data_IF_340978535696
#
_entry.id   IF_340978535696
#
_cell.length_a   1.000
_cell.length_b   1.000
_cell.length_c   1.000
_cell.angle_alpha   90.00
_cell.angle_beta   90.00
_cell.angle_gamma   90.00
#
_symmetry.space_group_name_H-M   'P 1'
#
loop_
_entity.id
_entity.type
_entity.pdbx_description
1 polymer ?
#
# COMPACT_ATOMS: atom_id res chain seq x y z
N UNK A 1 -1.55 -30.18 8.54
CA UNK A 1 -1.41 -28.96 9.00
C UNK A 1 -2.69 -28.41 8.29
N UNK A 2 -3.16 -27.13 9.42
CA UNK A 2 -4.19 -26.47 8.75
C UNK A 2 -3.39 -25.10 9.26
N UNK A 3 -3.25 -23.92 8.50
CA UNK A 3 -3.12 -22.25 8.36
C UNK A 3 -4.36 -21.22 8.50
N UNK A 4 -4.62 -21.27 9.21
CA UNK A 4 -5.84 -20.20 9.60
C UNK A 4 -6.10 -19.05 8.88
N UNK A 5 -6.67 -18.15 8.39
CA UNK A 5 -6.72 -16.70 7.87
C UNK A 5 -7.52 -16.35 8.84
N UNK A 6 -7.63 -14.99 9.25
CA UNK A 6 -8.25 -14.22 9.58
C UNK A 6 -9.70 -13.88 8.92
N UNK A 7 -9.92 -14.08 7.60
CA UNK A 7 -11.41 -13.80 7.09
C UNK A 7 -11.33 -15.49 6.17
N UNK A 8 -12.61 -15.31 5.35
CA UNK A 8 -12.20 -16.29 3.94
C UNK A 8 -11.75 -16.24 3.01
N UNK A 9 -10.89 -17.20 2.70
CA UNK A 9 -10.05 -17.56 1.76
C UNK A 9 -11.18 -17.69 -0.07
N UNK A 10 -11.05 -17.11 -0.79
CA UNK A 10 -12.31 -17.13 -1.93
C UNK A 10 -11.34 -17.81 -3.30
N UNK A 11 -10.40 -18.20 -3.08
CA UNK A 11 -9.65 -19.26 -3.85
C UNK A 11 -10.77 -20.09 -3.95
N UNK A 12 -10.60 -20.57 -5.71
CA UNK A 12 -11.68 -21.77 -6.13
C UNK A 12 -11.21 -23.34 -5.71
N UNK A 13 -12.08 -23.92 -4.72
CA UNK A 13 -11.37 -25.60 -4.41
C UNK A 13 -10.76 -26.34 -5.34
N UNK A 14 -10.69 -25.81 -7.01
CA UNK A 14 -10.50 -26.83 -7.87
C UNK A 14 -9.41 -25.79 -8.72
N UNK A 15 -8.23 -25.30 -9.21
CA UNK A 15 -7.41 -25.50 -10.98
C UNK A 15 -5.98 -25.75 -9.63
N UNK A 16 -5.37 -27.03 -10.72
CA UNK A 16 -4.38 -26.93 -11.18
C UNK A 16 -3.09 -25.45 -11.49
N UNK A 17 -3.00 -25.42 -9.86
CA UNK A 17 -1.50 -24.47 -10.08
C UNK A 17 -0.39 -25.69 -10.51
N UNK A 18 0.41 -25.73 -11.13
CA UNK A 18 2.01 -26.19 -11.72
C UNK A 18 2.60 -26.72 -10.98
N UNK A 19 2.82 -25.76 -10.05
CA UNK A 19 3.39 -25.61 -8.34
C UNK A 19 2.47 -25.36 -7.33
N UNK A 20 2.96 -26.12 -5.85
CA UNK A 20 2.36 -26.04 -4.88
C UNK A 20 3.11 -24.81 -4.28
N UNK A 21 2.34 -23.30 -4.08
CA UNK A 21 2.81 -22.19 -3.79
C UNK A 21 3.74 -22.30 -2.02
N UNK A 22 3.34 -23.23 -1.31
CA UNK A 22 4.07 -23.63 0.20
C UNK A 22 4.66 -24.08 -0.30
N UNK A 23 6.16 -23.72 0.71
CA UNK A 23 7.31 -24.73 1.73
C UNK A 23 7.22 -25.10 3.05
N UNK A 24 7.51 -26.32 3.54
CA UNK A 24 7.28 -26.68 4.66
C UNK A 24 8.69 -27.07 4.61
N UNK A 25 9.51 -26.63 6.23
CA UNK A 25 10.04 -27.27 6.35
C UNK A 25 10.37 -27.68 7.87
N UNK A 26 10.74 -28.71 8.08
CA UNK A 26 10.97 -29.13 9.39
C UNK A 26 12.51 -29.65 9.80
N UNK A 27 12.43 -28.67 11.16
CA UNK A 27 13.83 -28.16 11.72
C UNK A 27 15.02 -27.91 10.39
N UNK A 28 14.43 -27.15 9.97
CA UNK A 28 15.06 -26.33 8.75
C UNK A 28 15.46 -27.60 7.63
N UNK A 29 14.89 -28.53 7.20
CA UNK A 29 14.80 -29.36 6.53
C UNK A 29 13.48 -29.49 5.67
N UNK A 30 13.40 -29.46 4.48
CA UNK A 30 12.59 -29.46 3.47
C UNK A 30 11.35 -30.80 3.40
N UNK A 31 10.91 -30.67 3.80
CA UNK A 31 9.37 -31.72 3.55
C UNK A 31 8.38 -31.87 2.31
N UNK A 32 8.60 -32.97 1.99
CA UNK A 32 7.98 -32.63 0.16
C UNK A 32 5.86 -32.55 1.18
N UNK A 33 5.44 -32.02 0.35
CA UNK A 33 4.05 -31.94 0.28
C UNK A 33 3.25 -32.61 -1.03
N UNK A 34 2.38 -33.50 0.18
CA UNK A 34 1.59 -34.22 -1.19
C UNK A 34 0.56 -33.61 -1.55
N UNK A 35 -0.29 -32.54 -1.03
CA UNK A 35 -1.37 -32.21 -1.17
C UNK A 35 -1.49 -30.60 -0.68
N UNK A 36 -2.22 -29.46 -0.67
CA UNK A 36 -2.40 -28.31 -0.45
C UNK A 36 -4.06 -28.14 -0.73
N UNK A 37 -4.96 -27.64 0.51
CA UNK A 37 -6.24 -27.30 -0.48
C UNK A 37 -6.83 -26.38 0.51
N UNK A 38 -7.60 -25.42 -0.26
CA UNK A 38 -8.10 -24.39 0.60
C UNK A 38 -9.87 -24.50 1.10
N UNK A 39 -10.50 -24.18 1.91
CA UNK A 39 -11.65 -24.50 2.27
C UNK A 39 -11.71 -23.36 3.59
N UNK A 40 -12.86 -22.46 3.19
CA UNK A 40 -13.49 -21.14 4.44
C UNK A 40 -12.17 -20.09 4.35
N UNK A 41 -12.19 -20.11 5.13
CA UNK A 41 -11.05 -19.49 6.30
C UNK A 41 -9.36 -20.11 6.46
N UNK A 42 -9.08 -21.37 6.15
CA UNK A 42 -7.87 -22.42 6.03
C UNK A 42 -7.67 -23.09 4.45
N UNK A 43 -6.39 -23.17 5.27
CA UNK A 43 -5.55 -23.99 3.94
C UNK A 43 -4.99 -25.27 4.93
N UNK A 44 -5.37 -26.25 4.10
CA UNK A 44 -4.46 -27.81 4.69
C UNK A 44 -3.71 -28.06 4.14
N UNK A 45 -2.42 -28.65 4.42
CA UNK A 45 -1.51 -28.68 3.82
C UNK A 45 -1.06 -30.30 4.57
N UNK A 46 -1.13 -31.43 3.69
CA UNK A 46 -1.14 -32.40 3.58
C UNK A 46 0.45 -32.48 3.43
N UNK A 47 1.20 -33.31 4.06
CA UNK A 47 2.54 -33.81 4.10
C UNK A 47 2.69 -35.22 3.32
N UNK A 48 4.09 -35.51 2.40
CA UNK A 48 3.69 -36.80 2.25
C UNK A 48 3.65 -38.06 3.67
N UNK A 49 3.26 -39.59 3.17
CA UNK A 49 2.83 -40.00 3.83
C UNK A 49 4.47 -40.83 5.08
N UNK A 50 5.30 -40.39 4.04
CA UNK A 50 7.03 -40.78 4.85
C UNK A 50 7.50 -39.71 5.45
N UNK A 51 6.75 -38.76 5.42
CA UNK A 51 7.42 -37.91 6.25
C UNK A 51 6.97 -38.10 8.02
N UNK A 52 7.95 -38.26 8.89
CA UNK A 52 7.87 -38.48 10.10
C UNK A 52 7.84 -37.09 10.70
N UNK A 53 7.25 -36.99 11.21
CA UNK A 53 7.26 -35.52 12.52
C UNK A 53 7.02 -36.27 13.98
N UNK A 54 8.39 -35.86 14.36
CA UNK A 54 9.05 -36.06 16.01
C UNK A 54 8.28 -34.58 17.34
N UNK A 55 8.12 -34.80 18.44
CA UNK A 55 7.67 -34.26 19.21
C UNK A 55 8.73 -32.85 19.45
N UNK A 56 8.61 -31.94 19.59
CA UNK A 56 9.60 -30.89 19.73
C UNK A 56 10.42 -30.30 18.24
N UNK A 57 9.63 -31.03 17.09
CA UNK A 57 9.83 -30.87 15.64
C UNK A 57 9.71 -28.77 15.37
N UNK A 58 10.53 -28.20 15.03
CA UNK A 58 10.32 -26.62 14.82
C UNK A 58 9.44 -27.13 13.20
N UNK A 59 8.02 -26.61 12.86
CA UNK A 59 7.98 -26.62 11.39
C UNK A 59 7.66 -25.25 10.98
N UNK A 60 8.30 -25.06 10.04
CA UNK A 60 8.39 -23.27 9.24
C UNK A 60 7.62 -23.93 7.80
N UNK A 61 6.28 -22.97 7.87
CA UNK A 61 5.69 -22.74 6.70
C UNK A 61 6.09 -21.37 5.62
N UNK A 62 5.93 -21.51 4.83
CA UNK A 62 6.52 -20.39 3.91
C UNK A 62 5.50 -20.30 2.91
N UNK A 63 4.70 -19.27 2.52
CA UNK A 63 3.84 -19.05 0.73
C UNK A 63 4.82 -18.30 0.19
N UNK A 64 4.59 -18.20 -1.07
CA UNK A 64 5.34 -17.36 -1.86
C UNK A 64 4.18 -17.52 -3.10
N UNK A 65 4.72 -16.14 -3.33
CA UNK A 65 3.41 -15.78 -4.87
C UNK A 65 3.86 -16.30 -6.01
N UNK A 66 3.41 -16.71 -6.81
CA UNK A 66 3.57 -16.80 -8.25
C UNK A 66 3.55 -16.05 -9.04
N UNK A 67 4.71 -15.24 -9.29
CA UNK A 67 4.96 -13.96 -10.03
C UNK A 67 4.20 -14.40 -11.84
N UNK A 68 4.48 -15.77 -12.04
CA UNK A 68 4.15 -15.68 -13.25
C UNK A 68 2.75 -15.86 -13.86
N UNK A 69 2.56 -15.03 -15.04
CA UNK A 69 1.26 -14.78 -15.57
C UNK A 69 0.20 -16.12 -15.85
N UNK A 70 1.06 -17.40 -15.58
CA UNK A 70 -0.14 -18.75 -15.84
C UNK A 70 -0.93 -18.76 -14.70
N UNK A 71 0.18 -18.55 -13.34
CA UNK A 71 -0.50 -19.15 -11.95
C UNK A 71 -0.57 -17.60 -11.22
N UNK A 72 -0.20 -16.57 -11.53
CA UNK A 72 -0.42 -15.76 -11.03
C UNK A 72 -2.12 -15.31 -10.26
N UNK A 73 -3.08 -15.55 -11.23
CA UNK A 73 -4.35 -15.67 -10.45
C UNK A 73 -4.91 -16.73 -9.51
N UNK A 74 -3.88 -17.97 -9.03
CA UNK A 74 -4.23 -18.62 -8.38
C UNK A 74 -3.33 -18.39 -6.94
N UNK A 75 -2.94 -17.31 -6.85
CA UNK A 75 -2.51 -17.20 -5.89
C UNK A 75 -3.36 -16.65 -4.52
N UNK A 76 -3.38 -16.89 -3.32
CA UNK A 76 -4.73 -16.75 -2.31
C UNK A 76 -5.10 -15.29 -2.33
N UNK A 77 -5.97 -15.35 -1.99
CA UNK A 77 -6.63 -14.12 -1.72
C UNK A 77 -8.14 -14.31 -0.92
N UNK A 78 -8.08 -13.31 0.31
CA UNK A 78 -9.18 -13.07 0.99
C UNK A 78 -10.08 -12.06 -0.34
N UNK A 79 -11.51 -12.11 0.40
CA UNK A 79 -12.74 -11.05 -0.16
C UNK A 79 -13.23 -10.32 0.87
N UNK A 80 -13.52 -8.85 0.78
CA UNK A 80 -14.43 -8.03 1.56
C UNK A 80 -15.72 -8.31 1.44
N UNK A 81 -16.85 -7.56 2.01
CA UNK A 81 -17.95 -8.08 1.76
C UNK A 81 -18.61 -6.83 0.80
N UNK A 82 -17.61 -6.10 0.03
CA UNK A 82 -17.97 -5.53 -1.37
C UNK A 82 -17.37 -6.15 -2.58
N UNK A 83 -17.02 -7.75 -2.14
CA UNK A 83 -16.14 -8.39 -3.63
C UNK A 83 -14.56 -7.48 -3.47
N UNK A 84 -14.14 -6.88 -2.61
CA UNK A 84 -12.55 -6.23 -3.20
C UNK A 84 -11.94 -7.48 -2.79
N UNK A 85 -11.23 -8.36 -3.90
CA UNK A 85 -10.00 -8.95 -3.98
C UNK A 85 -8.65 -8.33 -3.35
N UNK A 86 -8.41 -8.88 -1.66
CA UNK A 86 -7.14 -8.72 -1.10
C UNK A 86 -6.43 -9.85 -1.25
N UNK A 87 -5.07 -9.77 -2.25
CA UNK A 87 -4.32 -11.04 -2.49
C UNK A 87 -3.63 -11.06 -0.68
N UNK A 88 -3.04 -12.64 -0.50
CA UNK A 88 -2.45 -12.82 0.61
C UNK A 88 -0.52 -12.07 0.13
N UNK A 89 -0.31 -11.60 1.08
CA UNK A 89 1.65 -11.33 0.52
C UNK A 89 2.12 -12.75 1.20
N UNK A 90 3.48 -12.75 0.32
CA UNK A 90 4.91 -14.14 0.77
C UNK A 90 4.32 -13.73 2.15
N UNK A 91 4.70 -15.10 3.02
CA UNK A 91 4.58 -15.08 3.97
C UNK A 91 5.75 -16.12 5.04
N UNK A 92 6.52 -16.49 5.97
CA UNK A 92 7.28 -17.34 6.60
C UNK A 92 6.30 -17.71 8.00
N UNK A 93 6.41 -18.39 8.92
CA UNK A 93 5.57 -18.62 9.66
C UNK A 93 5.92 -19.84 10.77
N UNK A 94 6.87 -19.99 11.11
CA UNK A 94 7.69 -21.30 12.29
C UNK A 94 6.32 -21.32 13.17
N UNK A 95 6.36 -22.84 13.51
CA UNK A 95 5.20 -23.49 14.13
C UNK A 95 5.92 -24.21 14.81
N UNK A 96 5.91 -24.80 15.98
CA UNK A 96 6.84 -26.12 16.95
C UNK A 96 5.37 -26.94 16.96
N UNK A 97 5.70 -28.31 15.83
CA UNK A 97 4.60 -29.54 16.49
C UNK A 97 4.70 -29.83 17.76
N UNK A 98 3.49 -29.57 18.66
CA UNK A 98 3.77 -30.24 20.16
C UNK A 98 2.78 -30.95 20.63
N UNK A 99 2.44 -32.11 19.52
CA UNK A 99 1.67 -33.76 19.92
C UNK A 99 2.17 -33.99 22.03
N UNK A 100 3.47 -33.81 21.91
CA UNK A 100 3.91 -34.10 23.46
C UNK A 100 5.48 -32.87 24.18
N UNK A 101 5.62 -31.66 23.48
CA UNK A 101 6.12 -30.48 24.05
C UNK A 101 5.70 -30.96 26.06
N UNK A 102 6.93 -30.47 26.04
CA UNK A 102 7.35 -30.61 27.36
C UNK A 102 7.57 -29.33 28.35
N UNK A 103 7.26 -28.03 27.53
CA UNK A 103 7.51 -27.15 27.88
C UNK A 103 6.17 -26.14 27.75
N UNK A 104 6.22 -24.95 28.52
CA UNK A 104 4.94 -23.99 28.46
C UNK A 104 4.97 -23.79 26.91
N UNK A 105 3.30 -23.66 26.78
CA UNK A 105 3.20 -22.26 25.54
C UNK A 105 3.53 -21.37 25.57
N UNK A 106 3.62 -20.75 24.27
CA UNK A 106 3.98 -19.09 24.21
C UNK A 106 3.44 -18.81 23.27
N UNK A 107 3.02 -17.38 23.52
CA UNK A 107 2.01 -16.51 22.49
C UNK A 107 2.70 -15.98 21.52
N UNK A 108 2.27 -16.87 20.49
CA UNK A 108 2.50 -16.13 19.08
C UNK A 108 2.22 -15.08 18.60
N UNK A 109 0.76 -14.70 18.56
CA UNK A 109 0.14 -13.30 17.77
C UNK A 109 -1.19 -13.20 18.53
N UNK A 110 -1.50 -12.31 19.15
CA UNK A 110 -2.96 -11.60 19.16
C UNK A 110 -3.60 -11.01 18.05
N UNK A 111 -4.85 -11.28 17.57
CA UNK A 111 -5.60 -10.37 16.45
C UNK A 111 -7.13 -10.29 17.20
N UNK A 112 -7.18 -8.58 17.08
CA UNK A 112 -8.11 -8.26 17.54
C UNK A 112 -9.13 -7.42 16.58
N UNK A 113 -10.88 -8.57 16.20
CA UNK A 113 -11.68 -7.60 14.88
C UNK A 113 -12.71 -7.73 16.40
N UNK A 114 -13.37 -6.54 15.73
CA UNK A 114 -14.81 -6.14 16.55
C UNK A 114 -14.81 -6.59 17.99
N UNK A 115 -15.25 -6.96 17.70
CA UNK A 115 -15.44 -7.82 19.39
C UNK A 115 -14.52 -9.26 20.12
N UNK A 116 -14.08 -9.61 19.19
CA UNK A 116 -13.45 -11.07 19.44
C UNK A 116 -11.68 -10.81 19.39
N UNK A 117 -11.18 -11.38 20.10
CA UNK A 117 -9.50 -11.06 19.99
C UNK A 117 -9.52 -12.75 20.00
N UNK A 118 -8.78 -13.46 18.86
CA UNK A 118 -7.93 -14.82 19.06
C UNK A 118 -6.68 -14.55 19.34
N UNK A 119 -5.96 -15.16 20.35
CA UNK A 119 -4.85 -15.51 20.72
C UNK A 119 -4.14 -16.89 20.15
N UNK A 120 -3.03 -16.56 19.23
CA UNK A 120 -2.99 -18.03 18.46
C UNK A 120 -1.34 -18.82 19.40
N UNK A 121 -0.78 -19.41 19.84
CA UNK A 121 -0.40 -20.25 20.74
C UNK A 121 0.90 -20.91 19.58
N UNK A 122 1.44 -21.49 20.22
CA UNK A 122 3.08 -22.22 19.38
C UNK A 122 2.49 -23.55 19.96
N UNK A 123 2.07 -24.29 20.60
CA UNK A 123 1.37 -25.80 20.71
C UNK A 123 0.12 -25.55 21.12
N UNK A 124 -0.94 -27.08 20.88
CA UNK A 124 -2.09 -27.54 20.74
C UNK A 124 -2.49 -27.07 22.78
N UNK A 125 -3.39 -26.59 22.67
CA UNK A 125 -4.00 -26.18 24.10
C UNK A 125 -5.30 -27.09 24.63
N UNK A 126 -4.91 -27.61 25.77
CA UNK A 126 -6.18 -28.46 26.24
C UNK A 126 -7.68 -26.88 26.35
N UNK A 127 -8.71 -28.18 25.83
CA UNK A 127 -9.96 -27.89 25.38
C UNK A 127 -10.44 -28.27 26.52
N UNK A 128 -9.85 -29.37 27.86
CA UNK A 128 -10.51 -29.82 29.19
C UNK A 128 -10.78 -29.08 29.86
N UNK A 129 -9.64 -27.72 30.34
CA UNK A 129 -9.68 -26.80 31.60
C UNK A 129 -9.77 -25.13 30.74
N UNK A 130 -11.13 -24.79 30.64
CA UNK A 130 -11.04 -23.32 30.24
C UNK A 130 -10.93 -22.66 31.11
N UNK A 131 -10.01 -21.30 30.41
CA UNK A 131 -9.62 -19.83 31.66
C UNK A 131 -11.07 -19.81 31.83
N UNK A 132 -11.50 -18.72 32.92
CA UNK A 132 -12.70 -17.13 32.85
C UNK A 132 -12.38 -16.47 32.20
N UNK A 133 -12.63 -15.85 31.78
CA UNK A 133 -13.17 -14.07 31.57
C UNK A 133 -12.39 -13.53 31.70
N UNK A 134 -12.35 -13.62 33.11
CA UNK A 134 -12.06 -12.58 34.40
C UNK A 134 -10.37 -13.15 34.43
N UNK A 135 -9.60 -13.93 33.72
CA UNK A 135 -8.03 -14.18 33.55
C UNK A 135 -7.43 -13.24 32.60
N UNK A 136 -8.17 -12.77 31.76
CA UNK A 136 -7.89 -12.10 30.52
C UNK A 136 -8.35 -10.42 31.12
N UNK A 137 -7.01 -9.85 30.64
CA UNK A 137 -7.51 -8.20 31.19
C UNK A 137 -7.28 -7.40 29.85
N UNK A 138 -8.38 -7.19 29.39
CA UNK A 138 -8.36 -6.22 27.73
C UNK A 138 -8.38 -4.77 27.73
N UNK A 139 -7.22 -4.43 27.45
CA UNK A 139 -7.33 -2.64 27.85
C UNK A 139 -7.06 -2.06 26.26
N UNK A 140 -7.74 -0.66 26.13
CA UNK A 140 -7.82 0.08 24.41
C UNK A 140 -6.85 1.36 24.96
N UNK A 141 -6.27 1.44 23.97
CA UNK A 141 -4.99 2.94 23.57
C UNK A 141 -4.58 2.82 25.20
N UNK A 142 -4.59 2.07 25.89
CA UNK A 142 -3.16 2.39 26.95
C UNK A 142 -4.47 3.11 28.03
N UNK A 143 -5.89 2.84 28.22
CA UNK A 143 -6.56 2.84 28.72
C UNK A 143 -6.49 2.71 30.44
N UNK A 144 -7.18 3.20 31.53
CA UNK A 144 -7.35 2.46 32.62
C UNK A 144 -8.54 1.95 32.34
N UNK A 145 -9.25 1.89 31.26
CA UNK A 145 -10.89 1.31 31.64
C UNK A 145 -10.61 -0.20 30.50
N UNK A 146 -11.09 -1.28 30.86
CA UNK A 146 -10.53 -2.54 30.78
C UNK A 146 -12.27 -2.71 29.80
N UNK A 147 -12.06 -3.59 28.73
CA UNK A 147 -12.92 -4.26 27.92
C UNK A 147 -13.07 -5.58 28.91
N UNK A 148 -14.29 -5.34 28.69
CA UNK A 148 -14.96 -7.17 29.33
C UNK A 148 -14.70 -8.01 28.77
N UNK A 149 -13.82 -9.39 29.04
CA UNK A 149 -14.53 -10.41 28.23
C UNK A 149 -15.32 -11.36 28.83
N UNK A 150 -15.78 -11.57 28.39
CA UNK A 150 -16.72 -12.55 28.24
C UNK A 150 -16.63 -13.71 29.24
N UNK A 151 -17.50 -14.19 30.47
CA UNK A 151 -16.84 -15.25 31.10
C UNK A 151 -16.41 -16.98 30.46
N UNK A 152 -17.56 -17.30 29.22
CA UNK A 152 -16.67 -18.15 28.38
C UNK A 152 -15.87 -17.57 27.54
N UNK A 153 -14.39 -18.52 27.72
CA UNK A 153 -13.69 -18.63 26.88
C UNK A 153 -13.46 -19.74 25.93
N UNK A 154 -13.51 -19.65 24.45
CA UNK A 154 -13.15 -20.94 23.71
C UNK A 154 -12.11 -21.74 23.40
N UNK A 155 -11.33 -22.46 23.38
CA UNK A 155 -10.09 -23.13 23.41
C UNK A 155 -10.49 -23.87 21.68
N UNK A 156 -9.93 -23.08 20.77
CA UNK A 156 -9.87 -24.24 19.30
C UNK A 156 -8.44 -24.52 19.27
N UNK A 157 -8.29 -26.12 19.14
CA UNK A 157 -6.28 -26.54 18.63
C UNK A 157 -5.16 -25.66 19.50
N UNK A 158 -4.66 -24.58 18.96
CA UNK A 158 -3.80 -23.70 19.51
C UNK A 158 -4.30 -22.20 19.50
N UNK A 159 -5.33 -22.28 19.56
CA UNK A 159 -6.21 -20.65 19.86
C UNK A 159 -7.09 -20.50 21.29
N UNK A 160 -6.87 -19.42 21.52
CA UNK A 160 -8.07 -18.94 22.52
C UNK A 160 -9.20 -17.57 22.07
N UNK A 161 -10.43 -17.74 21.91
CA UNK A 161 -10.82 -17.19 21.35
C UNK A 161 -11.73 -16.03 22.91
N UNK A 162 -11.61 -15.06 22.64
CA UNK A 162 -11.83 -14.26 24.03
C UNK A 162 -13.23 -13.32 23.42
N UNK A 163 -14.36 -13.90 23.60
CA UNK A 163 -15.44 -12.72 23.14
C UNK A 163 -15.54 -11.41 24.30
N UNK A 164 -15.60 -10.44 23.60
CA UNK A 164 -15.72 -9.13 24.25
C UNK A 164 -17.06 -8.64 24.44
N UNK A 165 -17.63 -8.07 25.95
CA UNK A 165 -19.05 -7.52 25.83
C UNK A 165 -19.17 -6.44 25.22
N UNK A 166 -18.03 -5.53 24.61
CA UNK A 166 -17.85 -4.05 23.79
C UNK A 166 -17.23 -5.08 22.62
N UNK A 167 -17.76 -4.01 21.43
CA UNK A 167 -16.70 -4.10 20.55
C UNK A 167 -15.49 -2.73 20.69
N UNK A 168 -14.67 -3.16 20.25
CA UNK A 168 -13.15 -2.40 20.22
C UNK A 168 -13.53 -1.72 18.58
N UNK A 169 -13.09 -0.28 18.89
CA UNK A 169 -13.02 0.67 18.28
C UNK A 169 -12.08 -0.07 16.75
N UNK A 170 -12.10 1.06 16.00
CA UNK A 170 -11.21 0.95 14.86
C UNK A 170 -9.42 1.40 14.99
N UNK A 171 -8.72 1.27 14.41
CA UNK A 171 -7.79 1.23 14.87
C UNK A 171 -7.14 1.55 16.40
N UNK A 172 -7.82 0.89 17.19
CA UNK A 172 -7.46 1.03 18.30
C UNK A 172 -6.26 0.01 18.66
N UNK A 173 -5.40 0.68 19.54
CA UNK A 173 -4.02 -0.50 20.22
C UNK A 173 -5.02 -1.29 21.54
N UNK A 174 -4.63 -2.28 21.25
CA UNK A 174 -5.13 -3.74 22.53
C UNK A 174 -4.67 -4.14 23.22
N UNK A 175 -4.36 -3.91 24.37
CA UNK A 175 -3.47 -4.95 24.90
C UNK A 175 -4.07 -6.03 25.60
N UNK A 176 -3.53 -7.28 26.13
CA UNK A 176 -4.21 -8.11 26.41
C UNK A 176 -3.42 -9.00 27.39
N UNK A 177 -3.85 -8.97 28.23
CA UNK A 177 -2.70 -9.19 30.12
C UNK A 177 -3.74 -10.47 29.70
N UNK A 178 -2.89 -12.14 30.62
CA UNK A 178 -3.58 -12.85 31.10
C UNK A 178 -2.36 -13.49 32.20
N UNK A 179 -3.70 -13.91 33.50
CA UNK A 179 -3.35 -14.30 34.39
C UNK A 179 -3.69 -15.33 34.62
N UNK A 180 -2.94 -16.05 35.47
CA UNK A 180 -3.41 -18.25 36.06
C UNK A 180 -3.91 -17.74 37.41
N UNK A 181 -4.98 -18.63 37.19
CA UNK A 181 -6.24 -18.38 37.87
C UNK A 181 -7.19 -19.91 37.98
N UNK A 182 -8.29 -19.99 38.83
CA UNK A 182 -9.27 -21.64 38.56
C UNK A 182 -9.61 -21.44 37.15
N UNK A 183 -9.03 -22.70 36.78
CA UNK A 183 -8.95 -22.82 35.26
C UNK A 183 -7.72 -22.65 34.41
N UNK A 184 -6.97 -23.84 33.76
CA UNK A 184 -5.55 -23.49 33.62
C UNK A 184 -5.64 -23.60 32.36
N UNK A 185 -5.49 -22.49 31.73
CA UNK A 185 -4.63 -22.24 30.31
C UNK A 185 -4.01 -23.19 30.49
N UNK A 186 -3.31 -24.28 29.72
CA UNK A 186 -2.72 -25.50 29.46
C UNK A 186 -2.77 -25.57 28.09
N UNK A 187 -1.26 -26.41 27.76
CA UNK A 187 -1.17 -27.45 26.38
C UNK A 187 -1.97 -28.65 26.83
N UNK A 188 -2.15 -29.65 25.75
CA UNK A 188 -2.42 -31.17 25.68
C UNK A 188 -1.98 -32.19 26.79
N UNK A 189 -0.81 -31.78 27.58
CA UNK A 189 0.29 -32.00 28.38
C UNK A 189 -0.24 -31.52 29.85
N UNK A 190 -0.96 -30.90 30.17
CA UNK A 190 -1.63 -29.85 31.22
C UNK A 190 -0.28 -29.20 32.03
N UNK A 191 0.42 -28.69 31.29
CA UNK A 191 1.46 -27.94 31.07
C UNK A 191 1.11 -26.61 30.73
N UNK A 192 0.88 -25.49 31.83
CA UNK A 192 0.49 -24.55 32.18
C UNK A 192 1.26 -23.09 31.28
N UNK A 193 -0.03 -22.56 30.96
CA UNK A 193 0.78 -20.67 30.31
C UNK A 193 1.05 -20.47 31.17
N UNK A 194 2.47 -19.60 30.91
CA UNK A 194 2.52 -18.90 31.67
C UNK A 194 2.26 -17.30 31.45
N UNK A 195 1.54 -16.73 32.58
CA UNK A 195 1.35 -15.31 32.45
C UNK A 195 2.07 -14.49 31.36
N UNK A 196 1.40 -13.85 30.49
CA UNK A 196 1.80 -12.98 29.78
C UNK A 196 0.82 -11.38 29.91
N UNK A 197 1.38 -10.46 28.65
CA UNK A 197 0.90 -9.23 28.48
C UNK A 197 1.33 -9.21 26.83
N UNK A 198 0.14 -8.86 25.76
CA UNK A 198 0.57 -8.95 24.27
C UNK A 198 1.43 -7.71 24.30
N UNK A 199 2.63 -7.52 23.14
CA UNK A 199 2.48 -6.38 23.01
C UNK A 199 1.39 -5.56 21.91
N UNK A 200 1.14 -4.47 21.53
CA UNK A 200 0.06 -3.57 21.20
C UNK A 200 -0.58 -4.11 20.22
N UNK A 201 -1.68 -4.69 19.90
CA UNK A 201 -2.22 -5.57 19.20
C UNK A 201 -3.18 -4.58 18.35
N UNK A 202 -2.99 -3.91 16.90
CA UNK A 202 -3.47 -2.98 16.26
C UNK A 202 -4.81 -3.59 16.01
N UNK A 203 -6.09 -3.10 16.18
CA UNK A 203 -7.35 -3.46 15.31
C UNK A 203 -7.23 -3.52 13.78
N UNK A 204 -7.27 -4.55 13.43
CA UNK A 204 -7.71 -4.57 11.95
C UNK A 204 -8.97 -4.16 11.78
N UNK A 205 -9.20 -3.71 10.50
CA UNK A 205 -10.40 -3.42 9.83
C UNK A 205 -11.49 -4.53 10.11
N UNK A 206 -12.69 -4.62 10.60
CA UNK A 206 -13.36 -5.46 9.73
C UNK A 206 -14.11 -5.59 8.02
N UNK A 207 -13.63 -4.29 7.62
CA UNK A 207 -13.20 -4.98 5.86
C UNK A 207 -11.65 -4.10 5.95
N UNK A 208 -10.98 -4.78 5.54
CA UNK A 208 -9.56 -3.78 5.64
C UNK A 208 -9.05 -2.58 4.73
N UNK A 209 -7.83 -2.38 5.10
CA UNK A 209 -7.68 -0.89 5.50
C UNK A 209 -6.39 -0.45 4.06
N UNK A 210 -6.85 0.55 3.63
CA UNK A 210 -5.61 1.19 2.41
C UNK A 210 -4.82 0.40 1.60
N UNK A 211 -5.55 -0.75 0.92
CA UNK A 211 -5.04 -0.90 -0.46
C UNK A 211 -4.84 -0.05 -1.28
N UNK A 212 -4.31 0.20 -2.11
CA UNK A 212 -4.25 1.38 -3.31
C UNK A 212 -5.46 0.83 -4.09
N UNK A 213 -6.85 1.09 -3.54
CA UNK A 213 -8.17 1.15 -4.21
C UNK A 213 -7.56 1.67 -6.06
N UNK A 214 -7.41 0.95 -6.77
CA UNK A 214 -7.61 1.59 -8.07
C UNK A 214 -9.17 1.38 -8.52
N UNK A 215 -9.35 2.33 -8.50
CA UNK A 215 -10.88 2.56 -9.15
C UNK A 215 -10.33 2.95 -10.34
N UNK A 216 -10.47 1.87 -11.55
CA UNK A 216 -10.23 2.01 -13.40
C UNK A 216 -11.69 1.61 -13.41
N UNK A 217 -11.80 3.20 -14.08
CA UNK A 217 -13.21 3.04 -15.32
C UNK A 217 -12.81 2.53 -16.74
N UNK A 218 -13.31 1.66 -16.60
CA UNK A 218 -13.10 0.98 -18.20
C UNK A 218 -13.68 2.23 -19.50
N UNK A 219 -13.47 2.86 -19.66
CA UNK A 219 -14.19 3.45 -21.25
C UNK A 219 -14.58 2.30 -22.00
N UNK A 220 -15.96 1.72 -21.62
CA UNK A 220 -17.29 1.12 -22.42
C UNK A 220 -18.07 2.67 -22.79
N UNK A 221 -18.14 2.36 -24.07
CA UNK A 221 -19.41 3.23 -25.30
C UNK A 221 -20.38 2.86 -24.48
N UNK A 222 -21.01 2.37 -23.40
CA UNK A 222 -22.55 2.04 -22.72
C UNK A 222 -22.20 1.98 -21.33
N UNK A 223 -22.64 3.06 -20.65
CA UNK A 223 -22.31 3.08 -18.89
C UNK A 223 -21.69 3.14 -18.83
N UNK A 224 -20.83 3.52 -17.91
CA UNK A 224 -19.70 3.25 -16.61
C UNK A 224 -20.07 1.70 -16.18
N UNK A 225 -19.00 0.70 -16.48
CA UNK A 225 -18.93 -0.58 -15.90
C UNK A 225 -17.71 0.02 -15.26
N UNK A 226 -17.80 0.16 -13.87
CA UNK A 226 -16.64 0.11 -12.30
C UNK A 226 -15.52 -0.78 -12.68
N UNK A 227 -14.48 -1.12 -12.80
CA UNK A 227 -13.98 -2.01 -12.72
C UNK A 227 -14.07 -2.56 -11.65
N UNK A 228 -13.47 -3.87 -11.07
CA UNK A 228 -13.85 -4.43 -10.02
C UNK A 228 -12.48 -4.33 -8.60
N UNK A 229 -12.82 -3.75 -7.55
CA UNK A 229 -11.17 -3.31 -6.89
C UNK A 229 -10.65 -4.58 -7.06
N UNK A 230 -9.64 -4.73 -6.70
CA UNK A 230 -8.55 -5.46 -6.28
C UNK A 230 -7.26 -4.61 -6.18
N UNK A 231 -6.99 -5.73 -5.24
CA UNK A 231 -5.40 -5.45 -4.57
C UNK A 231 -4.43 -5.80 -5.58
N UNK A 232 -3.20 -4.99 -5.66
CA UNK A 232 -2.04 -5.29 -6.87
C UNK A 232 -0.73 -5.67 -6.20
N UNK A 233 -0.46 -6.96 -6.41
CA UNK A 233 0.62 -7.58 -5.55
C UNK A 233 2.06 -7.05 -5.94
N UNK A 234 2.84 -7.54 -5.24
CA UNK A 234 4.15 -7.42 -5.46
C UNK A 234 4.55 -6.10 -4.58
N UNK A 235 4.48 -5.41 -3.93
CA UNK A 235 4.56 -4.07 -3.29
C UNK A 235 3.96 -3.57 -1.76
N UNK A 236 4.69 -3.82 -0.88
CA UNK A 236 4.83 -3.14 0.51
C UNK A 236 5.45 -1.94 0.63
N UNK A 237 4.64 -1.46 1.58
CA UNK A 237 4.95 -0.33 2.80
C UNK A 237 4.01 1.11 1.98
N UNK A 238 4.19 2.45 1.74
CA UNK A 238 4.13 3.42 1.44
C UNK A 238 3.59 4.10 -0.12
N UNK A 239 2.77 3.45 -0.58
CA UNK A 239 2.16 3.25 -2.34
C UNK A 239 1.31 4.80 -1.92
N UNK A 240 2.00 5.39 -3.08
CA UNK A 240 1.30 7.19 -3.41
C UNK A 240 1.66 7.61 -5.38
N UNK A 241 0.93 8.80 -5.33
CA UNK A 241 0.30 9.03 -6.59
C UNK A 241 0.48 7.98 -7.82
N UNK A 242 -0.77 7.19 -8.00
CA UNK A 242 -0.94 6.11 -8.91
C UNK A 242 -1.58 6.97 -10.22
N UNK A 243 -1.07 6.52 -11.36
CA UNK A 243 -1.20 6.81 -12.85
C UNK A 243 -1.55 5.34 -13.04
N UNK A 244 -2.55 5.34 -13.84
CA UNK A 244 -3.00 4.43 -14.93
C UNK A 244 -2.69 4.84 -16.31
N UNK A 245 -3.11 4.02 -16.97
CA UNK A 245 -3.34 4.23 -18.79
C UNK A 245 -3.91 2.98 -19.24
N UNK A 246 -4.78 3.13 -20.17
CA UNK A 246 -5.66 1.99 -20.50
C UNK A 246 -5.44 1.95 -22.01
N UNK A 247 -4.79 0.88 -22.55
CA UNK A 247 -4.69 0.51 -24.10
C UNK A 247 -5.26 -0.10 -24.81
N UNK A 248 -6.66 1.00 -25.76
CA UNK A 248 -7.29 0.17 -26.00
C UNK A 248 -6.76 -0.84 -27.65
N UNK A 249 -5.81 -0.93 -27.99
CA UNK A 249 -5.41 -1.88 -29.08
C UNK A 249 -4.85 -3.07 -28.47
N UNK A 250 -4.51 -3.11 -27.32
CA UNK A 250 -4.04 -4.71 -26.41
C UNK A 250 -4.91 -5.12 -25.45
N UNK A 251 -6.57 -3.86 -25.52
CA UNK A 251 -6.72 -4.30 -24.34
C UNK A 251 -6.70 -4.57 -22.70
N UNK A 252 -5.40 -3.74 -22.81
CA UNK A 252 -4.38 -4.19 -21.27
C UNK A 252 -4.85 -2.71 -20.54
N UNK A 253 -4.85 -2.70 -19.02
CA UNK A 253 -4.49 -1.79 -18.22
C UNK A 253 -3.16 -1.71 -17.50
N UNK A 254 -2.79 -0.44 -17.92
CA UNK A 254 -1.33 -0.42 -17.18
C UNK A 254 -1.39 0.76 -15.66
N UNK A 255 -0.94 0.42 -14.39
CA UNK A 255 -0.78 0.97 -13.20
C UNK A 255 0.64 1.04 -13.03
N UNK A 256 1.12 2.26 -12.46
CA UNK A 256 1.94 2.64 -12.19
C UNK A 256 1.90 3.37 -10.88
N UNK A 257 2.57 3.43 -9.70
CA UNK A 257 2.73 3.81 -8.80
C UNK A 257 4.29 4.41 -7.89
N UNK A 258 4.30 5.78 -6.35
CA UNK A 258 5.42 5.75 -6.28
C UNK A 258 5.29 4.49 -5.02
N UNK A 259 6.36 4.03 -4.74
CA UNK A 259 6.78 3.01 -3.54
C UNK A 259 7.66 3.87 -2.71
N UNK A 260 7.37 3.51 -1.61
CA UNK A 260 8.54 3.75 -0.13
C UNK A 260 8.26 2.58 1.06
N UNK A 261 9.99 1.92 0.59
CA UNK A 261 9.70 0.71 1.96
C UNK A 261 9.66 1.75 2.88
N UNK A 262 8.58 1.22 3.20
CA UNK A 262 8.67 1.52 5.14
C UNK A 262 9.05 0.71 6.45
N UNK A 263 9.88 -0.22 6.10
CA UNK A 263 10.08 -1.43 6.64
C UNK A 263 11.02 -0.95 7.99
N UNK A 264 11.44 0.50 7.72
CA UNK A 264 12.71 1.20 8.96
C UNK A 264 12.14 2.01 9.40
N UNK A 265 10.58 2.44 9.09
CA UNK A 265 9.48 3.63 9.90
C UNK A 265 9.24 2.45 10.92
N UNK A 266 9.69 2.45 12.16
CA UNK A 266 10.16 1.83 13.24
C UNK A 266 8.44 2.38 14.22
N UNK A 267 7.96 3.06 13.68
CA UNK A 267 6.71 3.74 14.67
C UNK A 267 5.31 3.74 13.78
N UNK A 268 4.39 2.69 14.80
CA UNK A 268 3.22 2.98 13.96
C UNK A 268 3.06 4.44 13.28
N UNK A 269 2.53 4.75 12.44
CA UNK A 269 2.10 6.51 12.11
C UNK A 269 0.64 6.74 12.32
N UNK A 270 0.76 6.87 13.88
CA UNK A 270 -0.91 7.69 14.22
C UNK A 270 -1.15 8.64 13.73
N UNK A 271 -2.04 8.76 12.83
CA UNK A 271 -2.60 9.98 11.73
C UNK A 271 -2.62 11.42 12.73
N UNK A 272 -1.95 12.34 11.95
CA UNK A 272 -2.30 13.66 13.38
C UNK A 272 -0.88 13.71 14.10
N UNK A 273 -0.07 13.31 14.49
CA UNK A 273 1.13 13.05 15.37
C UNK A 273 1.80 13.58 14.72
N UNK A 274 2.85 14.54 15.24
CA UNK A 274 3.98 14.92 14.95
C UNK A 274 4.96 14.15 15.42
N UNK A 275 5.84 13.66 14.06
CA UNK A 275 7.13 12.56 14.73
C UNK A 275 8.12 13.34 15.21
N UNK A 276 9.24 13.43 15.88
CA UNK A 276 10.72 13.79 16.14
C UNK A 276 11.81 13.49 15.12
N UNK A 277 11.54 11.73 14.46
CA UNK A 277 12.44 11.30 13.68
C UNK A 277 12.15 11.45 12.14
N UNK A 278 12.39 12.22 11.76
CA UNK A 278 11.80 13.47 10.36
C UNK A 278 13.08 12.67 9.16
N UNK A 279 14.28 11.91 10.03
CA UNK A 279 15.44 11.67 9.56
C UNK A 279 15.08 10.32 8.49
N UNK A 280 14.41 9.66 9.53
CA UNK A 280 14.32 8.03 8.75
C UNK A 280 13.38 8.25 7.44
N UNK A 281 12.24 9.03 7.81
CA UNK A 281 10.95 9.21 7.11
C UNK A 281 11.79 9.98 5.82
N UNK A 282 12.10 10.84 5.91
CA UNK A 282 13.14 11.50 4.80
C UNK A 282 14.08 10.82 3.60
N UNK A 283 15.00 9.95 4.26
CA UNK A 283 15.80 9.00 4.16
C UNK A 283 14.97 7.54 2.80
N UNK A 284 13.61 7.21 3.84
CA UNK A 284 13.24 6.37 3.35
C UNK A 284 12.38 7.10 2.28
N UNK A 285 11.72 8.38 2.59
CA UNK A 285 10.87 8.83 0.39
C UNK A 285 12.50 9.16 -0.49
N UNK A 286 13.67 9.33 0.18
CA UNK A 286 15.05 9.66 -0.69
C UNK A 286 15.05 7.88 -1.59
N UNK A 287 14.51 7.14 -1.08
CA UNK A 287 15.11 5.38 -1.25
C UNK A 287 13.47 4.85 -2.15
N UNK A 288 12.66 5.72 -2.74
CA UNK A 288 11.43 5.80 -3.18
C UNK A 288 11.69 4.93 -4.56
N UNK A 289 10.84 3.81 -5.25
CA UNK A 289 10.65 3.41 -5.96
C UNK A 289 9.37 3.39 -6.83
N UNK A 290 9.25 3.10 -8.46
CA UNK A 290 8.35 3.31 -8.70
C UNK A 290 7.90 1.92 -9.45
N UNK A 291 6.81 1.04 -9.50
CA UNK A 291 6.65 0.18 -9.32
C UNK A 291 5.20 0.36 -10.92
N UNK A 292 5.46 -0.78 -11.63
CA UNK A 292 3.86 -0.92 -12.25
C UNK A 292 3.59 -1.97 -12.17
N UNK A 293 2.18 -2.59 -12.96
CA UNK A 293 1.48 -4.03 -13.21
C UNK A 293 0.47 -3.28 -14.37
N UNK A 294 0.22 -4.62 -14.57
CA UNK A 294 -0.35 -5.15 -15.84
C UNK A 294 -1.14 -5.39 -16.11
N UNK A 295 -2.78 -5.13 -15.98
CA UNK A 295 -3.72 -6.25 -16.02
C UNK A 295 -4.17 -6.13 -17.45
N UNK A 296 -4.65 -7.94 -18.34
CA UNK A 296 -5.19 -8.18 -19.29
C UNK A 296 -6.75 -8.17 -19.63
N UNK A 297 -7.47 -7.45 -19.73
CA UNK A 297 -8.62 -7.52 -20.37
C UNK A 297 -9.80 -8.63 -20.59
N UNK A 298 -8.77 -8.97 -21.65
CA UNK A 298 -9.78 -10.53 -22.54
C UNK A 298 -9.26 -11.96 -21.74
N UNK A 299 -8.77 -11.35 -20.71
CA UNK A 299 -8.96 -12.76 -19.09
C UNK A 299 -10.31 -12.67 -18.51
N UNK A 300 -10.63 -11.52 -18.54
CA UNK A 300 -12.13 -11.46 -18.02
C UNK A 300 -13.25 -12.37 -18.28
N UNK A 301 -13.16 -13.11 -19.43
CA UNK A 301 -14.17 -13.78 -19.85
C UNK A 301 -14.24 -15.19 -19.86
N UNK A 302 -13.39 -16.18 -18.86
CA UNK A 302 -12.80 -16.93 -18.41
C UNK A 302 -13.42 -17.69 -17.02
N UNK A 303 -13.70 -15.93 -16.27
CA UNK A 303 -13.66 -16.27 -15.31
C UNK A 303 -15.45 -16.45 -14.93
N UNK A 304 -16.12 -16.71 -15.74
CA UNK A 304 -17.73 -17.12 -15.67
C UNK A 304 -18.44 -16.26 -14.78
N UNK A 305 -19.62 -16.05 -14.61
CA UNK A 305 -20.82 -15.19 -14.68
C UNK A 305 -19.97 -14.57 -12.37
N UNK A 306 -19.59 -15.37 -12.51
CA UNK A 306 -19.03 -14.52 -10.59
C UNK A 306 -17.84 -13.94 -10.59
N UNK A 307 -16.94 -14.50 -11.24
CA UNK A 307 -15.83 -13.70 -11.23
C UNK A 307 -15.05 -12.43 -11.31
N UNK A 308 -15.19 -11.78 -10.00
CA UNK A 308 -14.98 -10.25 -10.18
C UNK A 308 -13.22 -9.60 -9.76
N UNK A 309 -12.56 -10.33 -10.41
CA UNK A 309 -11.13 -10.17 -10.11
C UNK A 309 -10.50 -9.70 -11.24
N UNK A 310 -10.11 -8.22 -11.28
CA UNK A 310 -8.63 -7.99 -12.59
C UNK A 310 -7.61 -8.86 -12.09
N UNK A 311 -7.13 -9.25 -12.78
CA UNK A 311 -5.30 -10.63 -12.98
C UNK A 311 -4.35 -9.43 -13.12
N UNK A 312 -3.98 -8.57 -12.15
CA UNK A 312 -3.13 -7.93 -12.05
C UNK A 312 -2.06 -9.09 -11.87
N UNK A 313 -0.34 -8.38 -13.03
CA UNK A 313 0.66 -8.95 -12.70
C UNK A 313 1.00 -8.81 -11.10
N UNK A 314 2.24 -9.78 -10.67
CA UNK A 314 2.73 -9.21 -9.76
C UNK A 314 3.69 -7.82 -9.99
N UNK A 315 3.33 -6.91 -9.43
CA UNK A 315 4.39 -5.38 -9.53
C UNK A 315 5.86 -5.84 -9.86
N UNK A 316 6.26 -4.77 -10.56
CA UNK A 316 7.67 -4.74 -11.19
C UNK A 316 8.11 -3.51 -11.00
N UNK A 317 9.42 -3.40 -10.47
CA UNK A 317 10.10 -2.35 -10.97
C UNK A 317 10.49 -1.60 -11.78
N UNK A 318 10.39 0.05 -12.27
CA UNK A 318 10.74 0.28 -13.37
C UNK A 318 12.43 0.83 -12.80
N UNK A 319 13.10 0.87 -13.65
CA UNK A 319 14.84 0.96 -14.21
C UNK A 319 14.42 2.82 -13.20
N UNK A 320 15.52 3.07 -12.76
CA UNK A 320 15.42 4.71 -11.61
C UNK A 320 16.88 5.33 -11.35
N UNK A 321 16.43 6.61 -11.04
CA UNK A 321 17.88 7.15 -10.91
C UNK A 321 17.77 7.06 -8.90
N UNK A 322 18.90 7.81 -8.31
CA UNK A 322 18.50 8.25 -6.47
C UNK A 322 18.27 8.71 -6.52
N UNK A 323 16.93 9.19 -5.74
CA UNK A 323 16.17 10.17 -5.22
C UNK A 323 14.74 9.86 -4.95
N UNK A 324 14.32 11.36 -4.46
CA UNK A 324 12.79 10.99 -4.21
C UNK A 324 11.91 11.21 -5.61
N UNK A 325 11.41 10.05 -5.67
CA UNK A 325 10.29 10.25 -6.97
C UNK A 325 9.10 10.28 -6.50
N UNK A 326 8.39 10.92 -7.57
CA UNK A 326 6.73 11.86 -7.46
C UNK A 326 6.03 11.81 -8.49
N UNK A 327 5.11 11.88 -8.50
CA UNK A 327 3.81 12.67 -9.72
C UNK A 327 4.48 11.65 -10.43
N UNK A 328 4.23 10.63 -10.84
CA UNK A 328 4.71 9.01 -12.29
C UNK A 328 3.28 9.55 -12.98
N UNK A 329 3.32 9.51 -13.87
CA UNK A 329 2.29 9.46 -15.47
C UNK A 329 2.47 8.52 -16.28
N UNK A 330 1.46 8.15 -16.83
CA UNK A 330 1.92 7.15 -17.89
C UNK A 330 0.94 6.97 -19.63
N UNK A 331 1.35 6.86 -20.50
CA UNK A 331 1.12 6.89 -21.82
C UNK A 331 1.77 6.22 -22.70
N UNK A 332 1.26 6.73 -24.40
CA UNK A 332 1.80 5.81 -25.99
C UNK A 332 2.74 6.50 -26.28
N UNK A 333 3.89 5.85 -26.89
CA UNK A 333 4.25 6.48 -28.36
C UNK A 333 3.71 6.23 -28.92
N UNK A 334 4.46 6.49 -30.10
CA UNK A 334 3.92 6.50 -31.51
C UNK A 334 3.96 5.04 -32.24
N UNK A 335 4.45 4.24 -31.63
CA UNK A 335 4.73 3.04 -31.58
C UNK A 335 4.04 1.84 -31.01
N UNK A 336 3.69 2.71 -30.08
CA UNK A 336 2.63 1.85 -29.19
C UNK A 336 2.99 1.19 -28.05
N UNK A 337 4.42 1.64 -27.76
CA UNK A 337 5.15 1.44 -26.19
C UNK A 337 4.60 2.30 -25.42
N UNK A 338 4.13 1.44 -23.91
CA UNK A 338 3.90 2.30 -23.25
C UNK A 338 5.54 3.21 -22.25
N UNK A 339 5.15 4.61 -22.46
CA UNK A 339 5.66 5.44 -21.83
C UNK A 339 5.70 5.50 -20.46
N UNK A 340 6.55 5.68 -19.55
CA UNK A 340 6.47 6.26 -18.03
C UNK A 340 7.06 7.48 -17.62
N UNK A 341 6.50 8.52 -16.87
CA UNK A 341 7.23 10.07 -16.95
C UNK A 341 7.07 10.02 -15.57
N UNK A 342 7.93 10.68 -14.59
CA UNK A 342 7.72 11.04 -13.33
C UNK A 342 9.35 12.37 -13.00
N UNK A 343 8.82 12.49 -11.79
CA UNK A 343 9.18 14.10 -11.08
C UNK A 343 10.60 12.83 -9.96
N UNK A 344 12.11 13.02 -10.23
CA UNK A 344 12.94 12.78 -9.36
C UNK A 344 13.61 13.91 -8.79
N UNK A 345 13.58 14.04 -7.44
CA UNK A 345 14.41 15.24 -6.31
C UNK A 345 15.38 14.33 -5.68
N UNK A 346 16.72 15.21 -6.08
CA UNK A 346 17.47 15.27 -4.85
C UNK A 346 17.83 16.39 -4.28
N UNK A 347 18.21 16.48 -3.06
CA UNK A 347 18.90 17.81 -2.50
C UNK A 347 20.81 17.89 -3.14
N UNK A 348 20.70 18.35 -3.45
CA UNK A 348 22.20 19.58 -3.44
C UNK A 348 23.17 19.09 -2.63
N UNK A 349 24.39 19.23 -2.51
CA UNK A 349 25.53 19.57 -1.63
C UNK A 349 24.94 20.50 -0.25
N UNK A 350 24.07 21.77 -1.01
CA UNK A 350 23.82 22.89 -0.02
C UNK A 350 22.46 22.03 0.46
N UNK A 351 21.91 21.15 0.60
CA UNK A 351 20.57 20.88 0.68
C UNK A 351 19.03 21.21 0.09
N UNK A 352 19.57 21.96 -1.20
CA UNK A 352 18.53 22.52 -1.72
C UNK A 352 18.13 21.44 -2.69
N UNK A 353 17.23 21.55 -3.04
CA UNK A 353 16.29 20.39 -3.81
C UNK A 353 16.22 20.74 -5.58
N UNK A 354 16.90 19.70 -6.16
CA UNK A 354 16.65 19.96 -7.76
C UNK A 354 15.85 19.21 -7.92
N UNK A 355 15.00 19.24 -8.74
CA UNK A 355 13.92 18.34 -9.04
C UNK A 355 14.35 17.95 -10.55
N UNK A 356 14.14 16.73 -11.33
CA UNK A 356 14.49 16.15 -12.28
C UNK A 356 13.10 15.57 -13.29
N UNK A 357 12.80 16.04 -14.54
CA UNK A 357 11.85 14.89 -15.21
C UNK A 357 12.86 13.88 -16.10
N UNK A 358 12.29 12.59 -15.38
CA UNK A 358 13.18 11.31 -16.30
C UNK A 358 11.85 10.76 -16.69
N UNK A 359 11.96 9.89 -18.01
CA UNK A 359 10.75 9.12 -18.99
C UNK A 359 12.09 7.91 -18.82
N UNK A 360 10.91 6.35 -19.16
CA UNK A 360 11.53 5.30 -19.72
C UNK A 360 10.14 5.00 -20.63
N UNK A 361 10.69 3.73 -21.23
CA UNK A 361 9.78 3.20 -22.49
C UNK A 361 9.36 1.99 -22.21
N UNK A 362 8.48 1.34 -21.95
CA UNK A 362 8.48 -0.29 -21.74
C UNK A 362 8.50 -0.75 -23.07
N UNK A 363 9.37 -1.65 -23.75
CA UNK A 363 9.44 -2.29 -24.88
C UNK A 363 8.88 -3.35 -24.46
N UNK A 364 8.23 -4.49 -25.53
CA UNK A 364 7.93 -5.65 -25.20
C UNK A 364 8.86 -6.76 -25.34
N UNK A 365 9.77 -6.51 -26.10
CA UNK A 365 10.90 -7.40 -25.38
C UNK A 365 12.06 -7.26 -24.48
N UNK A 366 12.23 -6.25 -24.49
CA UNK A 366 13.52 -5.90 -23.52
C UNK A 366 13.05 -5.32 -22.16
N UNK A 367 11.47 -5.25 -21.73
CA UNK A 367 11.24 -4.23 -20.69
C UNK A 367 11.46 -3.03 -20.94
N UNK A 368 11.65 -2.37 -19.65
CA UNK A 368 11.65 -0.87 -19.48
C UNK A 368 13.73 -0.22 -19.94
N UNK A 369 13.54 0.60 -20.85
CA UNK A 369 14.53 1.34 -20.96
C UNK A 369 15.18 1.76 -19.66
N UNK A 370 16.44 2.29 -19.76
CA UNK A 370 16.91 2.93 -18.82
C UNK A 370 16.47 4.53 -18.69
N UNK A 371 16.35 4.85 -17.60
CA UNK A 371 15.74 6.32 -17.45
C UNK A 371 16.43 7.51 -18.39
N UNK A 372 15.80 7.97 -18.73
CA UNK A 372 16.55 9.57 -19.41
C UNK A 372 15.59 10.67 -19.46
N UNK A 373 16.49 11.39 -19.19
CA UNK A 373 15.93 12.76 -18.43
C UNK A 373 15.75 13.66 -19.82
N UNK A 374 14.08 14.53 -20.13
CA UNK A 374 13.19 15.34 -21.13
C UNK A 374 14.60 16.03 -21.30
N UNK A 375 14.62 17.10 -20.63
CA UNK A 375 15.56 18.14 -20.98
C UNK A 375 16.66 18.74 -19.95
N UNK A 376 17.92 18.58 -20.24
CA UNK A 376 18.83 18.69 -19.11
C UNK A 376 18.71 20.33 -18.25
N UNK A 377 18.03 21.45 -18.71
CA UNK A 377 18.30 22.59 -18.35
C UNK A 377 16.76 23.07 -17.88
N UNK A 378 16.14 22.46 -17.72
CA UNK A 378 14.70 22.73 -17.01
C UNK A 378 14.98 22.09 -15.19
N UNK A 379 14.79 22.91 -14.41
CA UNK A 379 14.32 22.48 -13.37
C UNK A 379 12.76 22.63 -12.65
N UNK A 380 11.63 21.83 -12.60
CA UNK A 380 10.73 21.81 -12.47
C UNK A 380 10.34 22.32 -11.25
N UNK A 381 9.21 22.56 -10.41
CA UNK A 381 8.62 22.39 -9.05
C UNK A 381 8.69 21.25 -8.88
N UNK A 382 9.17 20.56 -7.47
CA UNK A 382 8.67 19.25 -7.26
C UNK A 382 7.20 18.27 -6.94
N UNK A 383 6.10 19.56 -6.95
CA UNK A 383 5.11 19.23 -6.92
C UNK A 383 4.27 19.41 -8.49
N UNK A 384 5.23 19.78 -9.20
CA UNK A 384 4.07 19.81 -10.23
C UNK A 384 3.61 18.83 -11.08
N UNK A 385 1.98 18.43 -11.56
CA UNK A 385 1.44 17.55 -12.15
C UNK A 385 2.21 17.02 -13.64
N UNK A 386 3.05 16.38 -13.86
CA UNK A 386 2.58 15.58 -15.01
C UNK A 386 1.60 14.82 -15.94
N UNK A 387 1.70 15.00 -17.21
CA UNK A 387 0.95 14.24 -17.88
C UNK A 387 1.29 14.05 -19.55
N UNK A 388 1.23 13.17 -20.03
CA UNK A 388 1.92 12.65 -21.25
C UNK A 388 0.07 12.63 -22.05
N UNK A 389 0.60 13.24 -23.36
CA UNK A 389 -0.31 13.56 -24.30
C UNK A 389 0.56 12.99 -25.72
N UNK A 390 -0.05 13.33 -26.71
CA UNK A 390 0.04 12.87 -28.03
C UNK A 390 -0.03 14.77 -28.69
N UNK A 391 1.48 14.92 -29.15
CA UNK A 391 0.95 16.44 -30.28
C UNK A 391 1.57 16.02 -31.70
N UNK A 392 0.99 15.85 -32.29
CA UNK A 392 1.21 15.88 -33.84
C UNK A 392 1.62 14.09 -33.95
N UNK A 393 1.16 13.67 -33.29
CA UNK A 393 1.46 11.81 -33.18
C UNK A 393 3.13 11.88 -32.55
N UNK A 394 3.44 12.67 -32.06
CA UNK A 394 4.39 12.55 -30.77
C UNK A 394 4.32 12.61 -29.62
N UNK A 395 4.74 11.81 -28.37
CA UNK A 395 4.50 11.84 -26.99
C UNK A 395 5.00 13.51 -27.21
N UNK A 396 4.08 13.76 -25.96
CA UNK A 396 4.67 15.11 -25.27
C UNK A 396 4.30 15.29 -24.04
N UNK A 397 5.01 15.43 -23.11
CA UNK A 397 5.28 15.37 -21.89
C UNK A 397 4.93 17.24 -21.22
N UNK A 398 3.43 17.10 -19.92
CA UNK A 398 3.10 18.54 -20.34
C UNK A 398 3.59 19.01 -18.44
N UNK A 399 4.08 19.56 -18.15
CA UNK A 399 4.09 20.25 -16.65
C UNK A 399 3.73 21.54 -16.15
N UNK A 400 3.09 21.98 -15.01
CA UNK A 400 2.94 23.09 -15.04
C UNK A 400 3.87 23.76 -14.29
N UNK A 401 4.72 25.13 -14.62
CA UNK A 401 5.57 25.30 -13.59
C UNK A 401 5.14 26.61 -12.59
N UNK A 402 4.97 26.71 -11.51
CA UNK A 402 4.44 27.99 -10.00
C UNK A 402 4.93 29.10 -10.56
N UNK A 403 4.83 29.75 -11.93
CA UNK A 403 5.34 31.32 -11.97
C UNK A 403 5.40 31.97 -10.92
N UNK A 404 6.54 32.40 -10.52
CA UNK A 404 6.72 33.83 -9.45
C UNK A 404 5.73 34.56 -9.41
N UNK A 405 4.93 35.07 -8.31
CA UNK A 405 3.91 35.96 -8.15
C UNK A 405 4.88 37.63 -9.51
N UNK A 406 4.23 37.76 -10.29
CA UNK A 406 4.08 38.95 -11.18
C UNK A 406 5.28 40.25 -10.09
N UNK A 407 5.69 40.78 -10.74
CA UNK A 407 6.54 42.14 -9.91
C UNK A 407 5.07 43.21 -9.70
N UNK A 408 4.05 43.25 -10.62
CA UNK A 408 2.90 43.87 -10.51
C UNK A 408 1.96 43.59 -9.43
N UNK A 409 1.68 41.93 -9.10
CA UNK A 409 0.84 41.35 -7.91
C UNK A 409 1.91 41.62 -6.74
N UNK A 410 3.39 41.58 -6.82
CA UNK A 410 3.72 41.69 -5.57
C UNK A 410 3.82 43.38 -5.15
N UNK A 411 3.94 44.24 -5.73
CA UNK A 411 3.78 45.34 -5.70
C UNK A 411 2.03 45.58 -5.00
N UNK A 412 1.17 45.46 -5.77
CA UNK A 412 -0.41 46.03 -5.44
C UNK A 412 -0.77 44.84 -4.27
N UNK A 413 -0.14 43.76 -3.49
CA UNK A 413 0.12 42.89 -2.34
C UNK A 413 0.23 43.96 -1.21
N UNK A 414 1.67 44.59 -1.14
CA UNK A 414 1.88 45.76 -0.84
C UNK A 414 1.45 46.96 -0.52
N UNK A 415 -0.09 46.85 -0.95
CA UNK A 415 -0.84 48.05 -1.04
C UNK A 415 -0.64 49.50 -0.99
N UNK A 416 0.37 49.81 -2.06
CA UNK A 416 0.92 51.10 -2.32
C UNK A 416 -0.16 51.97 -2.49
N UNK A 417 0.19 53.36 -1.70
CA UNK A 417 -0.37 54.62 -1.50
C UNK A 417 -0.63 55.33 -3.24
N UNK A 418 0.47 54.98 -3.77
CA UNK A 418 0.67 55.32 -5.57
C UNK A 418 2.03 54.50 -6.15
N UNK A 419 0.62 53.82 -7.43
CA UNK A 419 1.84 52.67 -8.38
C UNK A 419 1.37 52.90 -9.60
N UNK A 420 2.22 54.18 -10.27
CA UNK A 420 1.94 54.39 -11.61
C UNK A 420 2.14 53.94 -12.74
N UNK A 421 1.65 53.68 -13.56
CA UNK A 421 1.79 53.05 -14.45
C UNK A 421 1.66 53.44 -15.87
N UNK A 422 2.77 53.01 -16.92
CA UNK A 422 2.65 53.32 -18.30
C UNK A 422 1.96 52.36 -19.09
N UNK A 423 0.92 52.21 -18.65
CA UNK A 423 -0.32 51.21 -19.24
C UNK A 423 -1.09 51.89 -20.69
N UNK A 424 -0.83 53.02 -21.25
CA UNK A 424 -1.94 53.54 -22.52
C UNK A 424 -0.58 53.20 -23.46
N UNK A 425 -0.62 52.77 -24.14
CA UNK A 425 -0.63 52.81 -25.86
C UNK A 425 -0.32 54.14 -26.22
N UNK A 426 -0.90 55.27 -25.77
CA UNK A 426 -0.63 56.80 -26.73
C UNK A 426 -1.37 57.30 -25.22
N UNK A 427 -0.20 58.39 -25.30
CA UNK A 427 -1.23 59.28 -24.27
C UNK A 427 0.03 60.42 -23.14
N UNK A 428 -0.41 61.11 -21.96
CA UNK A 428 0.39 61.80 -21.53
C UNK A 428 0.20 61.39 -20.03
N UNK A 429 -0.93 60.47 -19.71
CA UNK A 429 -1.40 60.58 -18.45
C UNK A 429 -0.92 58.92 -17.90
N UNK A 430 0.41 58.97 -16.72
CA UNK A 430 0.49 57.38 -16.04
C UNK A 430 -0.37 57.56 -15.20
N UNK A 431 -1.64 56.24 -15.20
CA UNK A 431 -2.49 55.74 -14.26
C UNK A 431 -2.47 55.25 -13.02
N UNK A 432 -2.75 55.96 -11.59
CA UNK A 432 -2.16 55.32 -10.52
C UNK A 432 -3.33 54.20 -10.51
N UNK A 433 -2.56 52.93 -9.95
CA UNK A 433 -3.26 51.08 -9.43
C UNK A 433 -2.93 51.57 -7.90
N UNK A 434 -2.41 52.11 -7.13
CA UNK A 434 -2.66 52.04 -5.45
C UNK A 434 -3.47 52.96 -5.36
N UNK A 435 -3.92 52.65 -3.96
CA UNK A 435 -5.10 53.24 -3.22
C UNK A 435 -5.74 53.90 -3.57
N UNK A 436 -5.09 55.21 -3.83
CA UNK A 436 -5.40 56.44 -4.17
C UNK A 436 -5.76 57.09 -5.37
N UNK A 437 -6.54 55.58 -6.14
CA UNK A 437 -6.73 55.37 -7.57
C UNK A 437 -6.59 56.86 -8.44
N UNK A 438 -7.68 57.21 -9.07
CA UNK A 438 -7.36 58.20 -9.86
C UNK A 438 -7.38 59.80 -9.52
N UNK A 439 -6.82 59.82 -7.98
CA UNK A 439 -6.90 61.06 -7.33
C UNK A 439 -5.21 61.48 -7.00
N UNK A 440 -4.61 60.20 -7.36
CA UNK A 440 -3.00 60.01 -7.40
C UNK A 440 -2.42 59.77 -9.32
N UNK A 441 -3.17 60.16 -10.01
CA UNK A 441 -2.63 60.21 -11.36
C UNK A 441 -2.12 60.83 -11.69
N UNK A 442 -0.62 60.43 -12.08
CA UNK A 442 0.60 61.37 -12.88
C UNK A 442 0.15 62.15 -14.19
N UNK A 443 1.06 63.07 -14.87
CA UNK A 443 1.36 63.47 -16.06
C UNK A 443 2.76 63.43 -16.37
N UNK A 444 3.01 62.87 -17.78
CA UNK A 444 4.74 62.82 -17.96
C UNK A 444 4.46 64.22 -18.96
N UNK A 445 5.80 64.20 -19.05
CA UNK A 445 5.62 65.04 -20.54
C UNK A 445 6.38 64.01 -21.53
N UNK A 446 6.04 63.93 -22.40
CA UNK A 446 6.54 63.37 -23.90
C UNK A 446 5.13 62.70 -24.77
N UNK A 447 5.21 62.19 -25.55
CA UNK A 447 4.53 61.30 -26.45
C UNK A 447 5.00 59.95 -26.92
N UNK A 448 4.94 59.28 -25.75
CA UNK A 448 5.26 57.91 -26.37
C UNK A 448 4.11 56.85 -26.24
N UNK A 449 4.86 56.06 -27.80
CA UNK A 449 4.15 54.78 -28.31
C UNK A 449 5.14 53.93 -27.96
N UNK A 450 4.65 53.00 -27.02
CA UNK A 450 4.58 51.28 -26.58
C UNK A 450 5.47 50.72 -27.88
N UNK A 451 6.72 50.07 -28.23
CA UNK A 451 7.56 49.25 -29.13
C UNK A 451 7.78 50.23 -30.66
N UNK A 452 8.22 52.03 -30.01
CA UNK A 452 8.83 53.12 -31.13
C UNK A 452 10.40 52.41 -30.54
N UNK A 453 11.12 51.86 -31.76
CA UNK A 453 12.24 51.89 -31.49
C UNK A 453 12.69 53.23 -31.71
N UNK A 454 13.60 54.02 -31.13
CA UNK A 454 14.23 55.19 -30.73
C UNK A 454 15.30 54.61 -31.91
N UNK A 455 15.74 56.00 -33.28
CA UNK A 455 16.44 55.85 -33.97
C UNK A 455 17.94 55.72 -33.24
#
# INVERSE_FOLDING_TARGET
MFLTFADTLQNPSNTKATSNPFTVLINNQSAEIQDSSSSDNYVKITLNSSTVINADDTISVSYSIDSTPENSLYNLYLSDATDFALWVPDFTTPVTQAASSTNAPTLLEAVAISNVITLTFDQLLSSSNSPGGNQFIVTVNNSNNFITVNDKVDIENNSVILPLLEPIGQGDIVTVSYISGDGILANSNNIPVAPFTTSDVLTTFTNPGTVIKTLLATPSTSSVSIAYPSSIIGTSGLNYDPAVYFDQATNQVFAAWVNVDSSQIQNQLIPGQDYSNLEIINQALQSSTIYFSVASLDDLGDLGPNAQIIPWSVAAPIPQQTGQNTNVTLGLEPDGSIMAAWLNTILNNNGTPVTTIYYSKLNSSSGWSEPARILPDINPDPFTPLTISTINQNPAIFWTESAPASYRQLVLNAAPSVYLRLGERTGTVARNSGQFQAAANGTYSGSFTLGKLEP
#
